data_IF_350346804110
#
_entry.id   IF_350346804110
#
_cell.length_a   1.000
_cell.length_b   1.000
_cell.length_c   1.000
_cell.angle_alpha   90.00
_cell.angle_beta   90.00
_cell.angle_gamma   90.00
#
_symmetry.space_group_name_H-M   'P 1'
#
loop_
_entity.id
_entity.type
_entity.pdbx_description
1 polymer ?
#
# COMPACT_ATOMS: atom_id res chain seq x y z
N UNK A 1 -0.24 -15.66 -4.14
CA UNK A 1 -1.26 -15.06 -3.72
C UNK A 1 -2.02 -14.69 -5.22
N UNK A 2 -3.33 -15.01 -5.42
CA UNK A 2 -4.29 -14.40 -6.71
C UNK A 2 -4.91 -13.35 -6.21
N UNK A 3 -4.74 -12.08 -6.97
CA UNK A 3 -5.55 -11.16 -6.85
C UNK A 3 -5.93 -10.89 -8.27
N UNK A 4 -7.48 -10.52 -8.29
CA UNK A 4 -8.31 -10.55 -9.39
C UNK A 4 -9.26 -8.99 -8.98
N UNK A 5 -9.29 -8.31 -10.07
CA UNK A 5 -9.77 -7.11 -10.18
C UNK A 5 -10.62 -7.03 -10.98
N UNK A 6 -12.01 -6.32 -11.21
CA UNK A 6 -13.02 -6.33 -12.33
C UNK A 6 -14.06 -4.74 -11.81
N UNK A 7 -14.06 -4.03 -13.00
CA UNK A 7 -14.69 -2.44 -13.08
C UNK A 7 -14.36 -1.68 -12.37
N UNK A 8 -13.28 -1.82 -12.01
CA UNK A 8 -12.73 -0.90 -10.87
C UNK A 8 -11.17 0.31 -11.93
N UNK A 9 -12.08 1.81 -11.97
CA UNK A 9 -11.41 2.89 -11.78
C UNK A 9 -11.05 2.35 -14.08
N UNK A 10 -9.59 2.43 -13.93
CA UNK A 10 -8.93 2.08 -15.22
C UNK A 10 -8.98 0.57 -15.42
N UNK A 11 -9.69 -0.37 -14.59
CA UNK A 11 -9.36 -1.52 -14.99
C UNK A 11 -10.60 -2.74 -14.70
N UNK A 12 -10.95 -2.99 -16.34
CA UNK A 12 -12.33 -3.74 -16.85
C UNK A 12 -12.34 -5.11 -16.20
N UNK A 13 -10.85 -5.80 -16.59
CA UNK A 13 -10.82 -7.03 -15.57
C UNK A 13 -9.38 -7.28 -15.94
N UNK A 14 -8.52 -7.52 -14.54
CA UNK A 14 -7.21 -7.45 -14.17
C UNK A 14 -7.47 -9.27 -13.48
N UNK A 15 -5.86 -10.25 -13.68
CA UNK A 15 -6.05 -10.94 -12.71
C UNK A 15 -4.57 -11.56 -12.79
N UNK A 16 -3.94 -11.49 -11.67
CA UNK A 16 -2.03 -11.66 -11.10
C UNK A 16 -1.81 -12.72 -10.13
N UNK A 17 -1.21 -12.94 -10.24
CA UNK A 17 -0.67 -14.03 -9.76
C UNK A 17 0.53 -13.66 -8.61
N UNK A 18 0.83 -12.79 -7.39
CA UNK A 18 1.64 -12.29 -6.77
C UNK A 18 2.59 -13.30 -6.25
N UNK A 19 4.16 -12.75 -6.39
CA UNK A 19 5.00 -13.70 -5.69
C UNK A 19 5.15 -12.92 -4.16
N UNK A 20 6.42 -13.45 -3.32
CA UNK A 20 6.68 -12.83 -2.33
C UNK A 20 7.07 -11.39 -2.44
N UNK A 21 7.73 -11.06 -3.17
CA UNK A 21 7.79 -9.57 -3.73
C UNK A 21 7.51 -9.57 -5.47
N UNK A 22 6.86 -8.42 -5.99
CA UNK A 22 6.19 -8.35 -7.08
C UNK A 22 6.15 -7.08 -7.19
N UNK A 23 6.97 -6.50 -8.54
CA UNK A 23 7.38 -5.13 -8.99
C UNK A 23 6.47 -5.08 -9.80
N UNK A 24 5.50 -3.67 -10.29
CA UNK A 24 4.72 -3.21 -11.32
C UNK A 24 5.53 -2.05 -12.14
N UNK A 25 6.18 -2.97 -12.94
CA UNK A 25 6.24 -1.93 -14.57
C UNK A 25 5.78 -1.45 -15.18
N UNK A 26 5.72 -0.14 -16.02
CA UNK A 26 4.93 0.21 -16.93
C UNK A 26 4.93 1.99 -16.90
N UNK A 27 4.45 2.37 -18.44
CA UNK A 27 4.63 3.63 -18.63
C UNK A 27 3.51 4.67 -17.31
N UNK A 28 3.84 5.75 -17.71
CA UNK A 28 2.85 6.70 -16.53
C UNK A 28 1.59 6.72 -17.11
N UNK A 29 0.55 6.71 -16.04
CA UNK A 29 -1.18 6.77 -16.23
C UNK A 29 -1.14 5.47 -16.68
N UNK A 30 -1.03 4.05 -16.64
CA UNK A 30 -0.99 2.85 -17.26
C UNK A 30 -1.87 1.99 -16.42
N UNK A 31 -2.10 2.55 -14.78
CA UNK A 31 -3.25 2.01 -13.87
C UNK A 31 -2.56 1.40 -12.58
N UNK A 32 -0.95 1.73 -12.71
CA UNK A 32 -0.29 0.84 -11.45
C UNK A 32 -0.49 1.20 -10.26
N UNK A 33 -0.90 1.98 -9.48
CA UNK A 33 -1.47 2.88 -8.65
C UNK A 33 -2.54 1.97 -8.35
N UNK A 34 -3.76 1.97 -9.49
CA UNK A 34 -5.08 1.94 -9.41
C UNK A 34 -5.40 -0.20 -8.69
N UNK A 35 -3.88 -0.76 -8.90
CA UNK A 35 -4.32 -2.51 -8.96
C UNK A 35 -3.45 -1.86 -6.89
N UNK A 36 -2.97 -1.26 -6.78
CA UNK A 36 -2.68 -1.22 -5.52
C UNK A 36 -3.55 -0.89 -4.37
N UNK A 37 -4.07 -0.07 -5.11
CA UNK A 37 -5.71 0.75 -4.40
C UNK A 37 -6.98 -0.21 -4.36
N UNK A 38 -6.76 -0.90 -5.71
CA UNK A 38 -7.89 -1.96 -5.30
C UNK A 38 -7.60 -3.34 -4.27
N UNK A 39 -5.92 -3.65 -4.09
CA UNK A 39 -5.34 -4.23 -2.91
C UNK A 39 -6.21 -3.71 -1.56
N UNK A 40 -5.59 -2.50 -1.40
CA UNK A 40 -5.78 -2.06 -0.20
C UNK A 40 -7.68 -1.62 0.25
N UNK A 41 -7.98 -1.37 -0.83
CA UNK A 41 -9.66 -1.22 -0.74
C UNK A 41 -10.26 -2.79 -0.16
N UNK A 42 -9.82 -3.89 -0.82
CA UNK A 42 -10.27 -5.19 -0.99
C UNK A 42 -10.27 -5.65 1.13
N UNK A 43 -9.18 -4.67 1.93
CA UNK A 43 -8.99 -4.83 3.28
C UNK A 43 -9.33 -3.86 3.72
N UNK A 44 -10.19 -2.84 2.87
CA UNK A 44 -10.45 -1.51 4.02
C UNK A 44 -11.01 -1.66 5.38
N UNK A 45 -12.32 -2.58 4.79
CA UNK A 45 -13.50 -2.38 6.12
C UNK A 45 -12.90 -3.82 7.27
N UNK A 46 -11.74 -3.99 7.02
CA UNK A 46 -10.81 -4.94 8.23
C UNK A 46 -10.03 -3.87 8.97
N UNK A 47 -9.87 -2.74 8.76
CA UNK A 47 -8.77 -1.70 8.96
C UNK A 47 -9.98 -0.99 10.11
N UNK A 48 -11.11 -0.63 9.48
CA UNK A 48 -12.02 0.65 9.65
C UNK A 48 -13.17 0.23 10.49
N UNK A 49 -13.61 -0.91 10.06
CA UNK A 49 -15.12 -0.89 11.38
C UNK A 49 -14.96 -1.07 12.10
N UNK A 50 -13.52 -1.12 13.25
CA UNK A 50 -13.36 -0.42 14.48
C UNK A 50 -13.53 0.63 14.95
N UNK A 51 -12.56 1.47 14.15
CA UNK A 51 -12.04 3.02 14.75
C UNK A 51 -13.20 3.59 14.50
N UNK A 52 -13.09 5.12 15.39
CA UNK A 52 -13.60 6.00 15.55
C UNK A 52 -12.75 7.03 14.48
N UNK A 53 -12.03 7.43 14.66
CA UNK A 53 -11.37 7.63 13.49
C UNK A 53 -10.92 7.37 12.26
N UNK A 54 -11.62 7.69 11.22
CA UNK A 54 -12.32 7.42 9.96
C UNK A 54 -11.18 8.10 8.65
N UNK A 55 -10.25 6.94 8.29
CA UNK A 55 -9.33 7.81 7.50
C UNK A 55 -10.50 7.89 6.16
N UNK A 56 -10.28 9.26 5.21
CA UNK A 56 -11.38 9.49 4.05
C UNK A 56 -10.66 8.43 3.06
N UNK A 57 -11.89 7.87 2.23
CA UNK A 57 -11.53 6.44 1.13
C UNK A 57 -10.65 7.36 -0.03
N UNK A 58 -10.73 8.80 -0.15
CA UNK A 58 -10.38 9.76 -1.07
C UNK A 58 -9.09 9.53 -1.01
N UNK A 59 -8.47 9.84 0.36
CA UNK A 59 -6.62 9.44 0.48
C UNK A 59 -6.20 8.21 0.19
N UNK A 60 -6.67 7.11 0.54
CA UNK A 60 -7.01 5.70 0.07
C UNK A 60 -6.52 5.51 -1.38
N UNK A 61 -7.80 5.85 -2.06
CA UNK A 61 -7.88 5.46 -3.44
C UNK A 61 -8.23 6.24 -4.77
N UNK A 62 -7.77 7.71 -3.90
CA UNK A 62 -7.64 9.04 -4.92
C UNK A 62 -9.09 8.82 -5.61
N UNK A 63 -10.23 8.91 -4.97
CA UNK A 63 -11.67 9.06 -4.96
C UNK A 63 -12.33 10.13 -4.82
N UNK A 64 -13.29 11.43 -4.81
CA UNK A 64 -13.93 11.94 -4.71
C UNK A 64 -14.80 11.99 -4.99
N UNK A 65 -15.55 11.09 -5.31
CA UNK A 65 -16.95 10.81 -5.36
C UNK A 65 -16.95 9.07 -5.78
N UNK A 66 -18.24 8.42 -5.26
CA UNK A 66 -18.10 6.75 -5.56
C UNK A 66 -17.98 6.42 -6.46
N UNK A 67 -19.01 7.23 -7.67
CA UNK A 67 -18.72 6.99 -9.45
C UNK A 67 -16.89 6.74 -9.25
N UNK A 68 -15.85 7.36 -8.62
CA UNK A 68 -14.83 7.29 -9.35
C UNK A 68 -14.10 5.83 -9.20
N UNK A 69 -14.93 5.15 -8.56
CA UNK A 69 -14.44 3.51 -8.13
C UNK A 69 -14.76 2.97 -9.29
N UNK A 70 -16.04 3.31 -10.36
CA UNK A 70 -16.66 2.38 -11.28
C UNK A 70 -15.52 2.85 -12.42
N UNK A 71 -15.66 1.63 -12.95
CA UNK A 71 -14.80 2.06 -14.57
C UNK A 71 -15.69 2.35 -15.69
N UNK A 72 -15.04 3.87 -16.11
CA UNK A 72 -15.41 5.07 -16.77
C UNK A 72 -16.52 5.61 -15.79
N UNK A 73 -17.37 5.80 -14.81
CA UNK A 73 -17.89 5.93 -13.84
C UNK A 73 -19.27 5.31 -14.10
N UNK A 74 -19.18 4.19 -14.82
CA UNK A 74 -20.18 3.37 -15.38
C UNK A 74 -20.98 2.73 -14.11
N UNK A 75 -21.85 3.20 -12.74
CA UNK A 75 -22.83 2.81 -11.90
C UNK A 75 -23.59 1.39 -12.05
N UNK A 76 -23.52 1.01 -12.88
CA UNK A 76 -24.35 -0.14 -13.74
C UNK A 76 -23.59 -1.53 -13.54
N UNK A 77 -22.15 -1.47 -13.75
CA UNK A 77 -21.04 -2.36 -13.55
C UNK A 77 -20.72 -3.10 -11.76
N UNK A 78 -20.61 -3.96 -11.88
CA UNK A 78 -20.07 -4.31 -10.47
C UNK A 78 -18.78 -4.54 -10.25
N UNK A 79 -18.20 -3.29 -8.96
CA UNK A 79 -16.75 -3.75 -8.71
C UNK A 79 -16.42 -4.64 -8.11
N UNK A 80 -15.59 -5.61 -8.40
CA UNK A 80 -15.47 -7.09 -8.24
C UNK A 80 -13.45 -6.95 -7.26
N UNK A 81 -13.40 -7.08 -6.30
CA UNK A 81 -11.64 -7.12 -6.02
C UNK A 81 -11.70 -8.51 -4.99
N UNK A 82 -10.65 -9.29 -5.49
CA UNK A 82 -10.49 -10.60 -4.50
C UNK A 82 -8.92 -10.58 -4.47
N UNK A 83 -8.75 -10.82 -3.31
CA UNK A 83 -7.22 -10.89 -2.85
C UNK A 83 -7.28 -12.76 -1.90
N UNK A 84 -6.43 -13.31 -2.89
CA UNK A 84 -6.51 -14.52 -1.58
C UNK A 84 -5.17 -15.36 -2.01
N UNK A 85 -5.35 -16.97 -1.43
CA UNK A 85 -4.70 -18.17 -1.61
C UNK A 85 -5.63 -19.36 -1.82
N UNK A 86 -5.22 -20.76 -1.99
CA UNK A 86 -5.80 -21.60 -1.96
C UNK A 86 -6.60 -21.90 -0.66
N UNK A 87 -5.51 -21.49 0.46
CA UNK A 87 -6.38 -21.55 1.95
C UNK A 87 -7.64 -20.90 2.11
N UNK A 88 -7.37 -19.38 1.89
CA UNK A 88 -8.14 -17.86 2.39
C UNK A 88 -8.08 -17.06 1.56
N UNK A 89 -9.32 -16.31 1.28
CA UNK A 89 -10.10 -15.03 0.20
C UNK A 89 -10.59 -14.12 0.79
N UNK A 90 -10.25 -12.96 0.50
CA UNK A 90 -10.98 -11.71 0.70
C UNK A 90 -11.48 -11.43 -0.47
N UNK A 91 -13.09 -11.34 -0.40
CA UNK A 91 -13.67 -10.39 -1.73
C UNK A 91 -14.68 -9.70 -1.02
N UNK A 92 -14.66 -8.57 -2.61
CA UNK A 92 -15.05 -7.26 -2.02
C UNK A 92 -16.38 -6.96 -3.09
N UNK A 93 -17.07 -6.89 -3.15
CA UNK A 93 -18.24 -6.56 -4.15
C UNK A 93 -18.86 -4.45 -4.32
N UNK A 94 -19.11 -3.88 -4.70
CA UNK A 94 -19.44 -2.56 -4.66
C UNK A 94 -20.28 -2.87 -5.95
N UNK A 95 -21.63 -1.99 -5.93
CA UNK A 95 -22.47 -1.67 -6.34
C UNK A 95 -23.57 -0.62 -6.43
N UNK A 96 -24.09 -0.46 -7.60
CA UNK A 96 -25.92 0.23 -7.44
C UNK A 96 -27.09 -0.26 -7.00
N UNK A 97 -27.51 -0.62 -5.92
CA UNK A 97 -29.09 -0.72 -6.28
C UNK A 97 -29.69 -0.11 -5.50
N UNK A 98 -30.53 0.97 -5.82
CA UNK A 98 -31.18 1.99 -5.08
C UNK A 98 -30.78 2.48 -4.12
N UNK A 99 -29.09 2.77 -4.47
CA UNK A 99 -28.04 3.17 -3.52
C UNK A 99 -26.82 2.00 -3.05
N UNK A 100 -25.51 2.52 -2.82
CA UNK A 100 -24.54 1.73 -2.79
C UNK A 100 -24.63 0.43 -2.45
N UNK A 101 -24.24 -0.68 -2.73
CA UNK A 101 -24.21 -1.55 -1.72
C UNK A 101 -22.78 -2.45 -1.82
N UNK A 102 -22.65 -3.27 -0.58
CA UNK A 102 -21.26 -3.93 -0.38
C UNK A 102 -21.37 -5.11 -0.10
N UNK A 103 -20.43 -5.79 -0.81
CA UNK A 103 -20.41 -7.33 -0.19
C UNK A 103 -18.95 -7.73 0.53
N UNK A 104 -18.60 -8.40 1.26
CA UNK A 104 -17.53 -8.87 1.81
C UNK A 104 -17.57 -10.37 1.87
N UNK A 105 -17.04 -11.32 0.95
CA UNK A 105 -16.85 -12.71 1.38
C UNK A 105 -17.85 -13.15 1.15
N UNK A 106 -19.23 -12.62 -0.05
CA UNK A 106 -20.49 -12.73 -0.80
C UNK A 106 -21.39 -12.55 0.37
N UNK A 107 -21.23 -11.94 1.87
CA UNK A 107 -21.64 -11.28 2.40
C UNK A 107 -22.53 -9.93 2.20
N UNK A 108 -23.84 -9.16 2.49
CA UNK A 108 -23.73 -8.58 2.50
C UNK A 108 -23.08 -7.35 3.96
N UNK A 109 -22.30 -6.22 3.73
CA UNK A 109 -22.29 -5.51 4.97
C UNK A 109 -23.19 -4.66 5.15
N UNK A 110 -24.26 -4.83 5.79
CA UNK A 110 -25.15 -3.76 6.31
C UNK A 110 -25.21 -2.46 6.78
N UNK A 111 -25.74 -1.60 6.62
CA UNK A 111 -25.62 -0.24 6.55
C UNK A 111 -24.21 0.44 5.68
N UNK A 112 -23.79 -0.25 4.94
CA UNK A 112 -22.98 0.71 3.61
C UNK A 112 -22.95 2.27 3.14
N UNK A 113 -22.86 3.08 3.22
CA UNK A 113 -22.83 4.36 3.18
C UNK A 113 -21.90 5.08 2.67
N UNK A 114 -22.21 6.31 2.58
CA UNK A 114 -20.85 7.11 1.33
C UNK A 114 -21.51 8.47 1.87
N UNK A 115 -20.51 9.39 2.74
CA UNK A 115 -20.34 10.82 3.00
C UNK A 115 -19.35 11.40 2.11
N UNK A 116 -19.74 12.46 1.20
CA UNK A 116 -19.35 13.45 0.76
C UNK A 116 -18.98 14.67 1.90
N UNK A 117 -18.29 14.71 1.93
CA UNK A 117 -18.11 16.50 3.11
C UNK A 117 -17.70 17.68 2.05
N UNK A 118 -17.89 19.14 2.49
CA UNK A 118 -17.70 19.81 1.23
C UNK A 118 -15.84 20.20 1.02
N UNK A 119 -15.03 19.69 1.25
CA UNK A 119 -13.83 19.66 1.78
C UNK A 119 -13.71 18.75 0.22
N UNK A 120 -14.49 17.93 -0.13
CA UNK A 120 -14.16 16.77 -0.98
C UNK A 120 -14.08 15.32 -0.46
N UNK A 121 -13.97 14.98 1.04
CA UNK A 121 -13.36 13.59 1.24
C UNK A 121 -14.36 12.74 1.46
N UNK A 122 -13.99 12.05 0.92
CA UNK A 122 -15.26 10.45 0.45
C UNK A 122 -14.93 9.35 1.41
N UNK A 123 -16.17 9.36 2.16
CA UNK A 123 -15.98 7.89 3.18
C UNK A 123 -16.45 7.12 3.09
N UNK A 124 -16.13 5.58 2.76
CA UNK A 124 -17.21 4.44 2.95
C UNK A 124 -17.21 4.19 4.44
N UNK A 125 -18.32 3.82 5.07
CA UNK A 125 -18.86 3.70 5.96
C UNK A 125 -19.47 2.00 6.09
N UNK A 126 -19.02 1.09 7.14
CA UNK A 126 -19.72 0.13 7.79
C UNK A 126 -20.29 0.85 9.58
N UNK A 127 -21.15 1.11 9.77
CA UNK A 127 -21.75 1.83 11.05
C UNK A 127 -21.74 0.87 12.62
N UNK A 128 -20.35 1.50 12.95
CA UNK A 128 -20.27 0.65 13.97
C UNK A 128 -21.34 0.23 15.26
N UNK A 129 -21.53 -0.38 15.95
CA UNK A 129 -22.62 -0.97 16.80
C UNK A 129 -23.16 0.22 17.97
N UNK A 130 -22.42 0.67 18.16
CA UNK A 130 -22.62 1.51 19.61
C UNK A 130 -22.90 2.78 19.53
N UNK A 131 -22.63 3.57 18.41
CA UNK A 131 -23.04 5.29 18.01
C UNK A 131 -24.39 5.49 17.54
N UNK A 132 -25.22 3.95 17.12
CA UNK A 132 -26.48 4.47 16.36
C UNK A 132 -27.57 3.06 16.72
N UNK A 133 -27.39 2.50 17.81
CA UNK A 133 -28.08 1.45 17.90
C UNK A 133 -28.16 0.10 17.09
N UNK A 134 -27.40 -0.13 16.75
CA UNK A 134 -27.59 -1.33 15.97
C UNK A 134 -27.00 -2.75 16.87
N UNK A 135 -28.03 -3.36 16.14
CA UNK A 135 -28.39 -4.84 17.29
C UNK A 135 -27.32 -5.65 17.18
N UNK A 136 -26.62 -5.85 18.45
CA UNK A 136 -25.49 -7.02 18.43
C UNK A 136 -25.07 -8.29 17.79
N UNK A 137 -26.50 -9.07 17.30
CA UNK A 137 -26.43 -9.97 16.62
C UNK A 137 -26.34 -9.93 15.12
N UNK A 138 -26.43 -8.10 14.70
CA UNK A 138 -25.80 -7.81 13.02
C UNK A 138 -24.35 -7.55 13.36
N UNK A 139 -24.16 -7.00 14.38
CA UNK A 139 -22.60 -7.19 14.12
C UNK A 139 -21.66 -7.85 14.45
N UNK A 140 -22.49 -9.50 15.59
CA UNK A 140 -21.78 -10.88 15.89
C UNK A 140 -21.45 -11.11 13.68
N UNK A 141 -22.26 -11.14 13.22
CA UNK A 141 -22.50 -11.50 11.77
C UNK A 141 -21.79 -10.56 10.48
N UNK A 142 -21.72 -9.59 10.82
CA UNK A 142 -20.26 -9.12 10.30
C UNK A 142 -19.12 -9.26 11.15
N UNK A 143 -18.72 -9.39 11.96
CA UNK A 143 -17.15 -10.41 12.56
C UNK A 143 -16.96 -11.50 11.58
N UNK A 144 -18.11 -12.09 11.84
CA UNK A 144 -17.97 -13.57 11.32
C UNK A 144 -18.15 -13.21 9.52
N UNK A 145 -18.34 -13.02 8.85
CA UNK A 145 -18.14 -12.47 7.58
C UNK A 145 -17.01 -11.77 7.38
N UNK A 146 -16.51 -10.73 8.25
CA UNK A 146 -14.89 -10.58 8.06
C UNK A 146 -14.35 -11.92 8.41
N UNK A 147 -14.48 -13.04 8.33
CA UNK A 147 -13.78 -14.06 8.90
C UNK A 147 -12.30 -13.76 8.64
N UNK A 148 -11.68 -15.01 8.54
CA UNK A 148 -10.05 -15.08 8.65
C UNK A 148 -9.72 -13.27 8.30
N UNK A 149 -8.37 -12.87 9.44
CA UNK A 149 -7.95 -11.61 8.91
C UNK A 149 -6.83 -10.71 8.13
N UNK A 150 -7.62 -10.51 7.46
CA UNK A 150 -6.05 -10.27 5.92
C UNK A 150 -5.62 -8.54 6.35
N UNK A 151 -4.19 -8.36 6.48
CA UNK A 151 -4.15 -6.88 6.39
C UNK A 151 -2.86 -6.71 4.74
N UNK A 152 -4.24 -5.33 4.51
CA UNK A 152 -3.32 -4.75 3.21
C UNK A 152 -2.86 -3.46 4.12
N UNK A 153 -1.38 -3.11 3.93
CA UNK A 153 -1.36 -1.79 4.17
C UNK A 153 -0.47 -0.83 2.44
N UNK A 154 -1.05 0.51 2.04
CA UNK A 154 -0.33 0.90 0.71
C UNK A 154 0.17 2.49 1.78
N UNK A 155 1.67 1.71 1.42
CA UNK A 155 2.84 2.96 2.26
C UNK A 155 3.21 3.89 0.70
N UNK A 156 2.29 5.06 0.41
CA UNK A 156 2.62 6.05 -0.41
C UNK A 156 3.39 7.53 0.26
N UNK A 157 4.07 7.90 0.73
CA UNK A 157 4.77 9.08 1.40
C UNK A 157 4.02 9.87 0.73
N UNK A 158 4.17 9.94 -0.45
CA UNK A 158 3.35 11.33 -1.45
C UNK A 158 1.36 11.93 -1.24
N UNK A 159 1.35 10.61 -1.03
CA UNK A 159 0.12 10.78 -1.10
C UNK A 159 -0.92 11.31 1.02
N UNK A 160 0.57 11.09 1.38
CA UNK A 160 -0.12 11.64 3.01
C UNK A 160 1.14 11.99 3.32
N UNK A 161 2.20 12.81 3.09
CA UNK A 161 3.52 13.34 2.97
C UNK A 161 2.62 14.46 4.25
N UNK A 162 2.11 15.52 4.15
CA UNK A 162 1.79 16.63 4.71
C UNK A 162 1.18 15.72 6.66
N UNK A 163 0.35 14.89 6.36
CA UNK A 163 0.34 14.26 7.76
C UNK A 163 1.58 13.80 7.98
N UNK A 164 2.28 12.90 7.25
CA UNK A 164 3.21 11.97 7.92
C UNK A 164 4.37 12.98 8.45
N UNK A 165 5.03 14.19 7.87
CA UNK A 165 5.58 15.09 8.73
C UNK A 165 5.23 15.43 9.57
N UNK A 166 3.88 15.86 9.69
CA UNK A 166 3.24 16.89 11.03
C UNK A 166 3.13 15.54 11.87
N UNK A 167 2.84 15.01 11.84
CA UNK A 167 3.00 13.65 13.18
C UNK A 167 4.21 13.18 13.37
N UNK A 168 5.35 13.33 12.66
CA UNK A 168 7.34 13.13 13.49
C UNK A 168 7.53 14.21 13.97
N UNK A 169 7.05 15.81 13.57
CA UNK A 169 7.32 16.61 14.18
C UNK A 169 6.41 17.01 15.46
N UNK A 170 5.40 17.16 15.23
CA UNK A 170 4.40 17.30 16.39
C UNK A 170 4.11 16.22 17.21
N UNK A 171 4.33 14.94 16.91
CA UNK A 171 4.22 13.75 17.95
C UNK A 171 2.89 14.08 18.18
N UNK A 172 2.20 13.47 17.34
CA UNK A 172 0.58 13.67 17.80
C UNK A 172 0.20 11.83 18.07
N UNK A 173 -0.96 12.39 19.32
CA UNK A 173 -0.97 11.39 19.87
C UNK A 173 -2.66 10.30 19.23
N UNK A 174 -2.43 10.10 18.28
CA UNK A 174 -3.11 9.08 18.03
C UNK A 174 -2.88 7.49 18.73
N UNK A 175 -4.09 6.95 19.81
CA UNK A 175 -4.10 5.35 19.90
C UNK A 175 -3.99 4.49 18.60
N UNK A 176 -3.04 3.52 18.14
CA UNK A 176 -2.86 2.90 17.33
C UNK A 176 -3.07 1.55 17.99
N UNK A 177 -4.08 0.94 17.14
CA UNK A 177 -3.59 -0.52 17.14
C UNK A 177 -2.83 -1.35 17.22
N UNK A 178 -2.32 -2.17 18.40
CA UNK A 178 -1.64 -3.61 18.14
C UNK A 178 -0.07 -2.79 17.53
N UNK A 179 0.48 -1.50 17.46
CA UNK A 179 1.58 -1.15 16.83
C UNK A 179 2.10 -1.45 15.26
N UNK A 180 0.60 -1.56 14.29
CA UNK A 180 1.16 -1.26 13.06
C UNK A 180 0.83 0.01 12.51
N UNK A 181 2.00 0.61 11.98
CA UNK A 181 1.97 2.20 10.98
C UNK A 181 0.83 2.12 10.17
N UNK A 182 -0.08 3.47 10.14
CA UNK A 182 -0.99 3.91 9.64
C UNK A 182 -0.24 4.45 8.48
N UNK A 183 -1.02 4.26 7.02
CA UNK A 183 -0.97 5.02 6.05
C UNK A 183 -0.35 6.53 6.01
N UNK A 184 -1.06 7.39 7.15
CA UNK A 184 -1.61 8.68 7.23
C UNK A 184 0.00 9.35 8.19
N UNK A 185 0.53 7.70 8.80
CA UNK A 185 1.47 7.73 9.67
C UNK A 185 1.31 8.58 11.25
N UNK A 186 -0.03 8.50 11.13
CA UNK A 186 -0.16 9.86 12.76
C UNK A 186 -0.41 8.68 14.09
N UNK A 187 0.45 7.80 13.54
CA UNK A 187 0.72 7.11 14.99
C UNK A 187 1.95 6.63 14.92
N UNK A 188 2.80 7.76 14.27
CA UNK A 188 4.47 7.39 13.82
C UNK A 188 5.35 7.15 15.11
N UNK A 189 5.05 8.44 16.09
CA UNK A 189 5.83 8.37 16.97
C UNK A 189 5.74 7.13 17.84
N UNK A 190 4.55 6.50 17.81
CA UNK A 190 4.37 5.10 19.22
C UNK A 190 5.02 4.01 18.19
N UNK A 191 4.75 3.87 16.98
CA UNK A 191 5.48 2.58 16.39
C UNK A 191 7.01 2.53 15.98
N UNK A 192 7.09 4.02 15.50
CA UNK A 192 8.37 3.87 15.82
C UNK A 192 9.38 3.73 17.17
N UNK A 193 8.95 4.30 18.48
CA UNK A 193 9.43 3.87 19.31
C UNK A 193 9.57 2.06 19.88
N UNK A 194 9.33 1.67 19.37
CA UNK A 194 9.12 -0.16 19.26
C UNK A 194 10.09 -0.40 18.32
N UNK A 195 10.76 0.21 17.19
CA UNK A 195 11.16 -0.18 16.67
C UNK A 195 12.92 0.72 16.44
N UNK A 196 13.14 0.78 17.55
CA UNK A 196 14.62 1.32 17.55
C UNK A 196 15.57 1.00 16.55
N UNK A 197 15.48 -0.47 15.87
CA UNK A 197 16.54 -0.60 14.89
C UNK A 197 17.04 -0.07 13.52
N UNK A 198 15.34 0.64 13.43
CA UNK A 198 15.29 1.49 12.25
C UNK A 198 15.41 2.67 12.59
N UNK A 199 15.81 3.59 13.83
CA UNK A 199 16.44 4.32 14.03
C UNK A 199 18.15 4.70 13.73
N UNK A 200 18.28 3.37 14.34
CA UNK A 200 19.48 3.30 13.97
C UNK A 200 20.56 2.76 13.18
N UNK A 201 19.55 2.07 11.91
CA UNK A 201 19.93 2.34 10.67
C UNK A 201 20.12 2.79 9.44
N UNK A 202 18.92 4.21 9.94
CA UNK A 202 19.05 5.10 9.28
C UNK A 202 20.25 6.24 9.42
N UNK A 203 20.36 6.45 10.91
CA UNK A 203 21.34 7.01 11.77
C UNK A 203 23.14 6.72 11.09
N UNK A 204 22.77 5.20 10.81
CA UNK A 204 24.21 4.98 10.58
C UNK A 204 24.71 5.27 8.98
N UNK A 205 23.89 5.33 7.94
CA UNK A 205 23.60 5.92 6.58
C UNK A 205 23.99 7.70 6.68
N UNK A 206 23.20 8.15 7.56
CA UNK A 206 23.01 9.66 8.01
C UNK A 206 25.00 9.81 8.41
N UNK A 207 25.53 9.21 9.29
CA UNK A 207 26.73 9.90 9.89
C UNK A 207 27.90 9.42 8.78
N UNK A 208 27.84 8.79 7.92
CA UNK A 208 28.23 8.32 6.57
C UNK A 208 28.09 9.51 5.74
N UNK A 209 27.19 10.25 5.25
CA UNK A 209 26.37 11.56 4.32
C UNK A 209 26.73 12.50 4.62
N UNK A 210 26.25 12.85 5.90
CA UNK A 210 26.06 14.18 6.13
C UNK A 210 26.41 14.58 7.83
N UNK A 211 26.44 13.89 8.57
CA UNK A 211 26.87 14.52 9.99
C UNK A 211 25.28 14.93 10.55
N UNK A 212 24.44 14.39 10.05
CA UNK A 212 23.13 14.54 10.38
C UNK A 212 23.05 12.94 11.63
N UNK A 213 21.54 13.30 12.68
CA UNK A 213 21.51 12.72 13.63
C UNK A 213 19.73 12.57 13.51
N UNK A 214 19.04 11.05 13.97
CA UNK A 214 18.05 11.49 13.79
C UNK A 214 17.78 11.08 15.58
N UNK A 215 16.63 11.93 16.39
CA UNK A 215 16.40 11.70 17.30
C UNK A 215 14.55 11.69 17.66
N UNK A 216 14.38 10.15 18.57
CA UNK A 216 13.11 9.56 18.61
C UNK A 216 12.76 10.09 20.27
N UNK A 217 12.22 11.24 20.39
CA UNK A 217 12.07 12.00 21.34
C UNK A 217 10.56 10.86 22.46
N UNK A 218 10.45 11.54 23.65
CA UNK A 218 9.79 10.60 24.65
C UNK A 218 8.16 10.95 24.27
N UNK A 219 8.41 11.60 23.49
CA UNK A 219 7.06 12.37 23.09
C UNK A 219 6.23 12.13 21.89
N UNK A 220 7.38 11.17 21.08
CA UNK A 220 6.96 10.47 20.21
C UNK A 220 7.43 11.55 18.60
N UNK A 221 8.31 12.65 18.83
CA UNK A 221 8.74 13.38 17.93
C UNK A 221 9.94 13.58 17.60
N UNK A 222 9.80 13.19 16.03
CA UNK A 222 11.44 13.31 15.19
C UNK A 222 12.00 14.43 15.34
N UNK A 223 13.17 14.48 15.91
CA UNK A 223 13.91 16.11 16.33
C UNK A 223 15.75 15.22 15.37
N UNK A 224 15.56 15.89 14.11
CA UNK A 224 17.00 16.35 13.46
C UNK A 224 18.05 17.09 13.69
N UNK A 225 19.34 16.48 14.03
CA UNK A 225 20.09 17.43 14.94
C UNK A 225 21.97 17.62 13.11
N UNK A 226 22.06 19.06 13.41
CA UNK A 226 22.93 18.66 12.42
C UNK A 226 23.84 19.15 12.95
N UNK A 227 25.42 18.65 13.28
CA UNK A 227 26.11 19.42 14.37
C UNK A 227 25.82 19.36 16.09
N UNK A 228 25.05 18.97 16.43
CA UNK A 228 24.42 18.53 17.81
C UNK A 228 23.31 19.83 17.69
N UNK A 229 23.52 20.77 16.21
CA UNK A 229 21.68 21.74 16.81
C UNK A 229 20.98 21.54 15.99
N UNK A 230 19.61 21.22 16.95
CA UNK A 230 18.22 20.81 16.30
C UNK A 230 17.78 22.14 14.83
N UNK A 231 17.58 20.99 13.61
CA UNK A 231 17.63 21.20 12.56
C UNK A 231 15.58 22.15 12.63
N UNK A 232 15.31 23.22 12.24
CA UNK A 232 14.17 23.44 12.11
C UNK A 232 13.15 22.19 10.84
N UNK A 233 11.88 21.85 11.40
CA UNK A 233 11.39 20.63 10.57
C UNK A 233 11.56 21.48 8.76
N UNK A 234 10.98 22.66 8.50
CA UNK A 234 11.53 22.70 7.07
C UNK A 234 12.62 23.07 6.57
N UNK A 235 13.87 22.85 6.74
CA UNK A 235 15.28 22.29 6.83
C UNK A 235 15.95 21.01 6.49
N UNK A 236 14.56 20.20 7.36
CA UNK A 236 15.09 18.54 6.94
C UNK A 236 14.50 18.20 5.60
N UNK A 237 16.02 17.16 5.16
CA UNK A 237 15.08 17.06 3.70
C UNK A 237 13.71 15.78 4.16
N UNK A 238 13.17 15.88 3.12
CA UNK A 238 12.35 14.68 2.75
C UNK A 238 12.35 13.72 2.73
N UNK A 239 13.91 13.33 2.24
CA UNK A 239 14.50 11.67 2.22
C UNK A 239 14.66 11.35 3.28
N UNK A 240 14.86 12.19 4.61
CA UNK A 240 14.85 11.80 5.98
C UNK A 240 13.79 11.30 6.59
N UNK A 241 12.46 12.20 6.32
CA UNK A 241 11.38 11.60 6.64
C UNK A 241 10.79 9.86 5.45
N UNK A 242 10.79 10.52 4.58
CA UNK A 242 10.25 9.11 3.90
C UNK A 242 11.11 7.93 3.80
N UNK A 243 12.51 7.91 4.41
CA UNK A 243 12.74 6.67 4.52
C UNK A 243 12.36 6.02 5.79
N UNK A 244 12.51 7.06 6.68
CA UNK A 244 11.78 6.85 8.40
C UNK A 244 10.33 5.90 8.16
N UNK A 245 9.52 6.59 7.24
CA UNK A 245 8.07 6.19 7.45
C UNK A 245 7.91 4.87 6.75
N UNK A 246 8.62 4.54 5.82
CA UNK A 246 8.89 3.46 4.86
C UNK A 246 9.20 2.38 5.81
N UNK A 247 10.81 2.73 6.67
CA UNK A 247 11.13 1.21 7.04
C UNK A 247 10.53 1.13 8.96
N UNK A 248 9.81 2.51 9.11
CA UNK A 248 8.66 2.19 10.38
C UNK A 248 7.94 1.52 10.08
N UNK A 249 7.09 1.33 8.55
CA UNK A 249 5.82 1.02 8.12
C UNK A 249 6.27 -0.89 7.67
N UNK A 250 7.48 -0.90 7.12
CA UNK A 250 7.82 -2.36 6.77
C UNK A 250 8.01 -3.14 8.32
N UNK A 251 9.34 -2.18 8.92
CA UNK A 251 9.46 -3.42 10.35
C UNK A 251 7.85 -3.55 11.29
N UNK A 252 7.19 -2.68 11.29
CA UNK A 252 6.04 -2.71 12.47
C UNK A 252 4.83 -3.53 11.72
N UNK A 253 4.97 -4.02 10.00
CA UNK A 253 4.46 -4.59 9.71
C UNK A 253 4.78 -6.08 9.83
N UNK A 254 6.39 -6.44 9.56
CA UNK A 254 6.75 -7.32 9.73
C UNK A 254 6.41 -7.87 11.26
N UNK A 255 6.75 -6.99 12.69
CA UNK A 255 6.13 -7.77 13.86
C UNK A 255 5.11 -7.83 14.20
N UNK A 256 3.87 -6.90 13.05
CA UNK A 256 2.73 -6.83 13.74
C UNK A 256 1.91 -8.42 13.07
N UNK A 257 2.77 -9.06 11.99
CA UNK A 257 2.05 -10.20 11.07
C UNK A 257 2.70 -11.00 11.96
N UNK A 258 3.97 -11.38 12.50
CA UNK A 258 4.36 -12.75 13.46
C UNK A 258 3.53 -12.71 14.70
N UNK A 259 3.24 -11.13 15.40
CA UNK A 259 2.76 -11.31 16.67
C UNK A 259 1.10 -12.24 16.36
N UNK A 260 0.79 -11.50 15.26
CA UNK A 260 -0.73 -12.16 15.31
C UNK A 260 -0.62 -13.43 14.57
N UNK A 261 -0.09 -14.29 13.95
CA UNK A 261 -0.10 -15.46 12.98
C UNK A 261 -0.50 -15.09 11.93
N UNK A 262 -0.34 -13.67 10.84
CA UNK A 262 -0.58 -13.94 9.60
C UNK A 262 0.20 -14.15 8.50
N UNK A 263 1.17 -14.74 9.18
CA UNK A 263 1.86 -15.21 7.93
C UNK A 263 0.98 -15.58 7.02
N UNK A 264 1.52 -15.08 5.57
CA UNK A 264 1.06 -15.59 4.26
C UNK A 264 -0.38 -14.13 4.32
N UNK A 265 -1.17 -13.97 5.03
CA UNK A 265 -2.24 -13.29 5.35
C UNK A 265 -1.75 -11.59 5.58
N UNK A 266 -0.72 -11.05 5.12
CA UNK A 266 -0.09 -9.58 5.44
C UNK A 266 0.30 -9.17 3.93
N UNK A 267 -0.55 -7.95 3.59
CA UNK A 267 0.58 -7.03 1.99
C UNK A 267 0.77 -6.18 2.40
N UNK A 268 2.01 -5.43 1.85
CA UNK A 268 2.49 -4.46 1.90
C UNK A 268 2.90 -4.11 0.70
N UNK A 269 1.86 -2.42 0.30
CA UNK A 269 2.34 -1.95 -1.20
C UNK A 269 2.71 -0.81 -1.25
N UNK A 270 4.21 -0.99 -1.47
CA UNK A 270 4.74 0.39 -1.76
C UNK A 270 4.78 1.08 -2.93
N UNK A 271 4.60 2.50 -2.74
CA UNK A 271 3.80 3.68 -3.98
C UNK A 271 5.19 4.36 -3.74
N UNK A 272 6.39 3.84 -5.19
CA UNK A 272 7.19 4.99 -5.70
C UNK A 272 8.34 5.06 -4.25
N UNK A 273 8.43 4.23 -3.58
CA UNK A 273 9.29 4.09 -2.62
C UNK A 273 11.02 4.93 -2.09
N UNK A 274 11.63 4.91 -3.53
CA UNK A 274 12.62 5.58 -3.72
C UNK A 274 12.64 6.70 -3.95
N UNK A 275 11.60 7.59 -4.23
CA UNK A 275 11.31 9.04 -4.72
C UNK A 275 12.30 9.85 -3.53
N UNK A 276 13.14 10.78 -4.04
CA UNK A 276 13.63 11.75 -3.34
C UNK A 276 14.63 11.45 -2.48
N UNK A 277 14.56 9.36 -2.45
CA UNK A 277 15.72 8.93 -1.40
C UNK A 277 17.21 9.00 -2.02
N UNK A 278 18.24 9.22 -1.12
CA UNK A 278 19.18 9.06 -1.25
C UNK A 278 19.60 7.77 -2.33
N UNK A 279 20.48 7.46 -2.74
CA UNK A 279 20.82 5.75 -3.38
C UNK A 279 20.88 5.17 -2.58
N UNK A 280 21.81 5.78 -1.40
CA UNK A 280 22.66 5.15 -0.15
C UNK A 280 21.41 3.84 0.53
N UNK A 281 20.45 4.78 0.47
CA UNK A 281 18.90 4.19 1.32
C UNK A 281 18.61 3.04 0.86
N UNK A 282 18.68 2.60 -0.52
CA UNK A 282 18.07 1.33 -1.35
C UNK A 282 18.75 0.09 -0.72
N UNK A 283 19.87 0.35 -0.34
CA UNK A 283 19.97 -1.03 0.18
C UNK A 283 19.18 -1.55 1.54
N UNK A 284 19.06 -0.35 2.44
CA UNK A 284 18.44 -0.52 3.40
C UNK A 284 16.63 -0.73 2.94
N UNK A 285 16.11 -0.30 2.16
CA UNK A 285 15.19 -0.10 1.93
C UNK A 285 14.68 -2.10 1.41
N UNK A 286 15.91 -2.60 0.25
CA UNK A 286 15.81 -3.98 -0.02
C UNK A 286 15.66 -5.06 1.36
N UNK A 287 16.57 -4.61 2.30
CA UNK A 287 16.52 -5.39 3.33
C UNK A 287 15.68 -5.99 4.19
N UNK A 288 14.74 -4.54 4.25
CA UNK A 288 13.37 -4.40 5.11
C UNK A 288 12.47 -4.96 4.03
N UNK A 289 12.59 -4.85 2.84
CA UNK A 289 11.23 -5.24 1.94
C UNK A 289 11.57 -7.16 2.06
N UNK A 290 13.04 -7.35 1.98
CA UNK A 290 13.27 -8.98 1.93
C UNK A 290 12.60 -9.47 3.68
N UNK A 291 13.18 -8.80 4.84
CA UNK A 291 12.70 -9.50 6.18
C UNK A 291 11.02 -9.42 6.04
N UNK A 292 10.75 -8.34 5.46
CA UNK A 292 9.27 -8.65 5.31
C UNK A 292 8.54 -9.46 4.06
N UNK A 293 9.03 -10.41 3.18
CA UNK A 293 9.10 -10.70 2.05
C UNK A 293 8.97 -12.09 2.94
N UNK A 294 9.38 -12.64 3.70
CA UNK A 294 9.60 -13.81 4.64
C UNK A 294 8.32 -14.34 5.03
N UNK A 295 7.34 -13.31 5.33
CA UNK A 295 6.16 -13.16 6.11
C UNK A 295 4.93 -12.87 5.76
N UNK A 296 5.17 -11.89 4.54
CA UNK A 296 4.26 -11.68 4.12
C UNK A 296 4.34 -11.36 2.14
N UNK A 297 3.75 -9.92 1.97
CA UNK A 297 3.63 -10.16 0.26
C UNK A 297 4.17 -8.74 -0.08
N UNK A 298 5.09 -8.66 -0.91
CA UNK A 298 5.17 -7.10 -1.17
C UNK A 298 4.78 -6.72 -2.66
N UNK A 299 4.23 -5.55 -2.87
CA UNK A 299 4.01 -5.17 -4.03
C UNK A 299 4.28 -3.60 -4.38
N UNK A 300 5.53 -3.59 -5.56
CA UNK A 300 5.92 -2.40 -5.12
C UNK A 300 5.66 -1.80 -6.90
N UNK A 301 5.38 -0.16 -6.86
CA UNK A 301 5.74 0.70 -8.16
C UNK A 301 6.61 1.14 -7.79
N UNK A 302 7.84 0.98 -9.24
CA UNK A 302 8.55 1.63 -9.19
C UNK A 302 9.35 2.21 -10.49
N UNK A 303 9.69 3.23 -10.35
CA UNK A 303 10.37 3.60 -12.06
C UNK A 303 12.00 4.25 -11.95
N UNK A 304 12.41 3.21 -10.67
CA UNK A 304 13.97 3.65 -10.79
C UNK A 304 14.64 2.32 -11.21
N UNK A 305 15.70 2.55 -11.90
CA UNK A 305 15.82 1.23 -12.73
C UNK A 305 16.66 0.22 -11.15
N UNK A 306 17.99 1.45 -10.75
CA UNK A 306 18.54 0.88 -9.64
C UNK A 306 18.06 -0.24 -8.50
N UNK A 307 17.25 0.38 -8.28
CA UNK A 307 16.10 -0.07 -7.59
C UNK A 307 15.67 -1.44 -8.28
N UNK A 308 15.18 -1.65 -9.04
CA UNK A 308 14.70 -2.85 -9.37
C UNK A 308 15.90 -3.37 -9.74
N UNK A 309 17.38 -3.27 -10.28
CA UNK A 309 18.15 -4.31 -9.93
C UNK A 309 18.87 -4.76 -8.66
N UNK A 310 18.67 -3.83 -7.67
CA UNK A 310 19.03 -4.17 -6.30
C UNK A 310 17.98 -5.46 -5.70
N UNK A 311 16.75 -5.21 -6.44
CA UNK A 311 15.62 -6.05 -5.93
C UNK A 311 15.76 -7.42 -6.51
N UNK A 312 15.99 -8.01 -7.68
CA UNK A 312 16.52 -8.65 -8.74
C UNK A 312 17.43 -9.67 -7.86
N UNK A 313 18.50 -8.56 -7.66
CA UNK A 313 19.89 -9.28 -7.38
C UNK A 313 19.87 -9.90 -6.01
N UNK A 314 19.02 -9.13 -5.03
CA UNK A 314 19.11 -9.87 -3.53
C UNK A 314 17.70 -10.87 -3.40
N UNK A 315 16.74 -10.46 -4.24
CA UNK A 315 15.44 -11.09 -4.02
C UNK A 315 14.69 -12.59 -5.23
N UNK A 316 13.95 -13.03 -4.78
CA UNK A 316 13.36 -13.92 -5.81
C UNK A 316 11.99 -13.04 -6.34
N UNK A 317 12.14 -11.91 -7.42
CA UNK A 317 10.93 -10.70 -7.90
C UNK A 317 10.30 -11.24 -9.13
N UNK A 318 8.89 -11.07 -9.00
CA UNK A 318 8.06 -11.40 -10.23
C UNK A 318 8.30 -10.20 -10.34
N UNK A 319 7.82 -9.77 -11.86
CA UNK A 319 7.87 -8.64 -12.49
C UNK A 319 6.61 -8.80 -13.40
N UNK A 320 5.64 -7.82 -13.37
CA UNK A 320 4.47 -7.33 -14.14
C UNK A 320 4.81 -5.64 -14.86
N UNK A 321 4.06 -6.19 -16.45
CA UNK A 321 4.34 -4.75 -16.80
C UNK A 321 2.74 -4.11 -17.17
N UNK A 322 2.43 -3.30 -16.87
CA UNK A 322 1.06 -2.69 -16.57
C UNK A 322 1.05 -1.32 -17.95
N UNK A 323 -0.27 -1.38 -18.94
CA UNK A 323 0.21 -0.66 -19.68
C UNK A 323 -1.66 -0.49 -19.71
N UNK A 324 -1.85 0.10 -20.68
CA UNK A 324 -3.32 0.78 -21.73
C UNK A 324 -3.71 -0.63 -22.77
N UNK A 325 -4.47 -1.40 -23.08
CA UNK A 325 -4.62 -2.39 -23.88
C UNK A 325 -5.65 -1.36 -25.04
N UNK A 326 -5.65 -1.57 -26.05
CA UNK A 326 -6.60 -0.56 -27.17
C UNK A 326 -7.91 -0.32 -26.55
N UNK A 327 -8.62 -0.78 -26.15
CA UNK A 327 -9.46 -0.39 -25.33
C UNK A 327 -9.31 0.64 -24.40
N UNK A 328 -8.29 1.02 -24.07
CA UNK A 328 -8.04 2.06 -23.03
C UNK A 328 -8.17 1.91 -21.79
N UNK A 329 -7.95 0.36 -21.15
CA UNK A 329 -8.49 -0.32 -20.53
C UNK A 329 -7.00 -0.52 -19.73
N UNK A 330 -6.87 -0.90 -18.18
CA UNK A 330 -5.64 -1.73 -17.75
C UNK A 330 -5.50 -2.69 -17.98
N UNK A 331 -4.41 -3.08 -18.39
CA UNK A 331 -3.71 -4.65 -18.41
C UNK A 331 -2.67 -5.10 -17.96
N UNK A 332 -2.53 -6.18 -17.29
CA UNK A 332 -1.20 -6.52 -16.97
C UNK A 332 -0.75 -7.83 -17.63
N UNK A 333 0.69 -7.82 -18.05
CA UNK A 333 1.44 -8.86 -18.57
C UNK A 333 2.61 -9.69 -17.56
N UNK A 334 2.58 -10.52 -17.22
CA UNK A 334 3.96 -11.01 -16.33
C UNK A 334 4.93 -11.32 -17.73
N UNK A 335 6.45 -10.95 -16.86
CA UNK A 335 7.52 -10.62 -17.49
C UNK A 335 8.27 -12.19 -17.73
N UNK A 336 8.52 -12.77 -18.64
CA UNK A 336 9.38 -14.08 -19.07
C UNK A 336 10.60 -13.45 -18.34
N UNK A 337 11.00 -14.42 -17.49
CA UNK A 337 12.34 -14.12 -17.01
C UNK A 337 13.67 -15.50 -17.50
N UNK A 338 12.84 -16.25 -18.85
CA UNK A 338 13.74 -16.78 -19.59
C UNK A 338 13.80 -15.92 -20.77
N UNK A 339 12.48 -15.27 -21.52
CA UNK A 339 13.11 -14.75 -22.29
C UNK A 339 13.93 -13.22 -22.10
N UNK A 340 13.78 -13.03 -21.30
CA UNK A 340 14.54 -11.28 -20.48
C UNK A 340 16.11 -12.23 -20.49
N UNK A 341 16.30 -13.42 -20.24
CA UNK A 341 17.71 -13.52 -19.93
C UNK A 341 18.31 -14.40 -21.60
N UNK A 342 17.54 -14.68 -22.29
CA UNK A 342 17.77 -15.22 -23.87
C UNK A 342 17.99 -13.98 -24.74
N UNK A 343 16.95 -12.99 -24.46
CA UNK A 343 17.33 -11.20 -25.41
C UNK A 343 18.13 -10.54 -24.68
N UNK A 344 19.22 -11.05 -23.27
CA UNK A 344 20.27 -10.22 -22.65
C UNK A 344 19.57 -8.94 -22.27
N UNK A 345 18.08 -9.10 -22.30
CA UNK A 345 17.24 -7.52 -21.69
C UNK A 345 17.30 -7.72 -19.88
N UNK A 346 18.00 -6.51 -19.94
CA UNK A 346 17.83 -6.40 -17.90
C UNK A 346 16.73 -5.62 -17.54
N UNK A 347 15.98 -5.62 -16.66
CA UNK A 347 14.95 -5.00 -15.94
C UNK A 347 15.14 -3.54 -15.58
N UNK A 348 16.24 -2.72 -16.08
CA UNK A 348 15.96 -1.63 -16.39
C UNK A 348 16.12 -1.12 -18.08
N UNK A 349 16.41 -2.20 -18.60
CA UNK A 349 16.13 -1.64 -19.71
C UNK A 349 14.40 -1.43 -20.49
N UNK A 350 13.94 -2.63 -19.85
CA UNK A 350 12.36 -2.58 -19.48
C UNK A 350 11.90 -1.19 -19.53
N UNK A 351 12.41 -0.54 -18.46
CA UNK A 351 11.47 1.13 -18.47
C UNK A 351 12.02 2.28 -19.32
N UNK A 352 12.90 1.83 -20.24
CA UNK A 352 13.54 2.85 -21.81
C UNK A 352 12.75 2.06 -23.08
N UNK A 353 12.32 0.66 -23.28
CA UNK A 353 11.33 0.25 -24.03
C UNK A 353 10.34 0.96 -24.52
N UNK A 354 9.96 0.41 -25.68
CA UNK A 354 8.18 1.10 -26.05
C UNK A 354 7.31 -0.39 -25.47
N UNK A 355 6.55 0.22 -24.92
CA UNK A 355 5.41 -1.10 -24.32
C UNK A 355 4.88 -2.52 -25.76
N UNK A 356 4.98 -1.83 -27.06
CA UNK A 356 4.85 -3.10 -27.89
C UNK A 356 6.21 -4.07 -28.05
N UNK A 357 7.14 -3.49 -27.64
CA UNK A 357 8.91 -3.92 -27.52
C UNK A 357 9.02 -5.01 -26.01
N UNK A 358 8.50 -4.76 -25.05
CA UNK A 358 7.97 -5.28 -23.61
C UNK A 358 7.13 -6.39 -23.74
N UNK A 359 5.92 -6.12 -24.48
CA UNK A 359 5.06 -7.16 -24.89
C UNK A 359 5.12 -8.37 -25.52
N UNK A 360 6.43 -8.59 -26.36
CA UNK A 360 7.38 -9.45 -26.65
C UNK A 360 7.76 -10.46 -25.81
N UNK A 361 8.61 -9.60 -24.45
CA UNK A 361 9.29 -10.54 -23.27
C UNK A 361 8.33 -11.22 -22.27
N UNK A 362 6.83 -10.58 -22.47
CA UNK A 362 5.50 -11.33 -21.50
C UNK A 362 5.45 -12.72 -21.90
N UNK A 363 5.22 -13.34 -21.14
CA UNK A 363 4.60 -15.00 -20.84
C UNK A 363 3.12 -14.59 -21.57
N UNK A 364 3.10 -15.57 -22.48
CA UNK A 364 1.53 -15.81 -23.45
C UNK A 364 0.64 -16.28 -22.31
N UNK A 365 -0.66 -14.82 -22.60
CA UNK A 365 -1.67 -14.99 -21.91
C UNK A 365 -2.11 -16.98 -21.74
N UNK A 366 -2.43 -17.52 -20.69
CA UNK A 366 -2.84 -18.74 -20.66
C UNK A 366 -4.24 -18.89 -20.83
#
# INVERSE_FOLDING_TARGET
>A
MEVSISHYKSIEKVQMKLGRVTVLLGSPAAGKSNVLEAIALATYFDRYAFYVDREPLSRLVRATDVSDLFTFYDLTKTVEISVGTGEWRRSLRIYFQQGLRLELNDAEVPFARYFKLPNRSLYLFSYGAREYGIDPDRFSKLLEVLGEKVVARLYGFDRFKDDIINSMVNGVKVEAPQGLLREDGKNFGIVAKKQPKVIRDVNTELAELSRVEVKLLDDGRVVVFDNDIAMKPSAISDSVFRILYILVGLSSATFYTKLHGLEGRTIVSLEEPEGQLFPQFFNHLVEYIAKFSEVGYVVIITHNPILVSLLRDKLNVTLYYVYRGDGGFTEVAELDKDKLAEELITSEDILFMKPREVLRLCRSAS
#
